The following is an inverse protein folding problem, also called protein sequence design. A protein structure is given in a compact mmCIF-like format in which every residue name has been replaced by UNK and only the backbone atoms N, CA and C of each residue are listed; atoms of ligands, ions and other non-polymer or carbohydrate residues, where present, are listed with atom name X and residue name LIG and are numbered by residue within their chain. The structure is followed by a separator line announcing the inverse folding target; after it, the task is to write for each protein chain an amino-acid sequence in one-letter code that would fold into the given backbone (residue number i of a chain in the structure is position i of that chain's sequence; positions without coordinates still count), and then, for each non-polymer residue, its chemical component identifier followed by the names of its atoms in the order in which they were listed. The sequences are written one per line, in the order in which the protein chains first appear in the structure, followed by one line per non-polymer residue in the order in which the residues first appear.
data_IF_780228316749
#
_entry.id   IF_780228316749
#
_cell.length_a   1.000
_cell.length_b   1.000
_cell.length_c   1.000
_cell.angle_alpha   90.00
_cell.angle_beta   90.00
_cell.angle_gamma   90.00
#
_symmetry.space_group_name_H-M   'P 1'
#
loop_
_entity.id
_entity.type
_entity.pdbx_description
1 polymer ?
#
# COMPACT_ATOMS: atom_id res chain seq x y z
N UNK A 1 -2.34 22.41 -9.90
CA UNK A 1 -2.47 21.16 -10.19
C UNK A 1 -2.21 20.55 -8.71
N UNK A 2 -2.81 19.35 -7.81
CA UNK A 2 -1.90 19.12 -6.92
C UNK A 2 -2.24 17.46 -6.69
N UNK A 3 -0.98 16.87 -6.04
CA UNK A 3 -1.44 14.89 -6.28
C UNK A 3 -1.24 14.66 -5.20
N UNK A 4 -2.22 13.65 -4.65
CA UNK A 4 -2.45 13.45 -3.31
C UNK A 4 -1.93 12.11 -3.03
N UNK A 5 -1.36 11.49 -2.07
CA UNK A 5 -0.45 10.41 -1.93
C UNK A 5 -1.40 10.14 -0.78
N UNK A 6 -1.00 9.08 -0.42
CA UNK A 6 -0.83 8.12 1.34
C UNK A 6 -0.38 6.74 1.37
N UNK A 7 0.05 6.99 2.64
CA UNK A 7 1.07 5.23 2.76
C UNK A 7 0.72 4.89 3.95
N UNK A 8 0.90 3.88 4.26
CA UNK A 8 0.88 2.97 5.90
C UNK A 8 2.56 3.72 6.06
N UNK A 9 2.05 3.89 7.62
CA UNK A 9 3.66 3.86 8.40
C UNK A 9 3.85 2.11 8.43
N UNK A 10 5.58 2.38 8.23
CA UNK A 10 6.34 0.76 8.51
C UNK A 10 5.98 -0.07 9.33
N UNK A 11 5.37 -1.25 9.59
CA UNK A 11 5.01 -2.19 10.52
C UNK A 11 6.06 -3.03 10.48
N UNK A 12 6.12 -3.55 11.76
CA UNK A 12 7.60 -4.96 12.40
C UNK A 12 7.19 -6.08 11.53
N UNK A 13 6.06 -6.12 10.80
CA UNK A 13 5.83 -7.52 9.86
C UNK A 13 6.36 -7.20 8.34
N UNK A 14 6.20 -5.80 8.18
CA UNK A 14 6.52 -5.38 6.42
C UNK A 14 7.67 -5.96 5.91
N UNK A 15 8.71 -6.52 6.33
CA UNK A 15 10.06 -7.11 6.05
C UNK A 15 9.42 -8.43 5.65
N UNK A 16 9.29 -9.28 6.09
CA UNK A 16 8.46 -10.33 5.97
C UNK A 16 7.39 -10.89 5.12
N UNK A 17 6.21 -9.50 4.94
CA UNK A 17 5.24 -9.53 4.15
C UNK A 17 5.30 -9.10 2.98
N UNK A 18 6.23 -8.29 2.55
CA UNK A 18 6.97 -7.64 0.95
C UNK A 18 7.35 -9.02 0.59
N UNK A 19 8.92 -9.34 1.20
CA UNK A 19 9.69 -10.35 0.88
C UNK A 19 9.46 -11.65 0.49
N UNK A 20 8.46 -12.28 1.18
CA UNK A 20 7.99 -13.27 1.05
C UNK A 20 7.07 -13.78 1.02
N UNK A 21 5.70 -13.06 1.35
CA UNK A 21 4.35 -13.38 1.41
C UNK A 21 3.73 -13.09 0.01
N UNK A 22 4.04 -11.28 -0.46
CA UNK A 22 3.56 -10.63 -1.31
C UNK A 22 3.99 -11.28 -2.79
N UNK A 23 5.15 -11.25 -2.91
CA UNK A 23 5.82 -12.53 -4.07
C UNK A 23 5.39 -13.41 -4.38
N UNK A 24 4.92 -14.74 -3.30
CA UNK A 24 4.52 -15.90 -3.95
C UNK A 24 3.04 -15.45 -3.91
N UNK A 25 1.95 -14.96 -3.88
CA UNK A 25 0.65 -14.98 -4.19
C UNK A 25 -0.02 -13.79 -5.20
N UNK A 26 0.96 -12.86 -5.34
CA UNK A 26 0.29 -12.04 -6.15
C UNK A 26 0.18 -12.21 -7.62
N UNK A 27 -0.87 -12.04 -7.98
CA UNK A 27 -1.28 -12.14 -9.52
C UNK A 27 -0.50 -10.93 -10.84
N UNK A 28 0.03 -9.77 -10.08
CA UNK A 28 1.03 -9.04 -10.51
C UNK A 28 2.32 -9.17 -9.99
N UNK A 29 3.13 -9.90 -11.18
CA UNK A 29 4.25 -10.11 -11.19
C UNK A 29 5.68 -9.11 -11.62
N UNK A 30 4.64 -8.64 -12.69
CA UNK A 30 5.80 -7.30 -13.42
C UNK A 30 5.52 -5.94 -12.84
N UNK A 31 4.79 -6.06 -11.22
CA UNK A 31 4.59 -4.33 -10.25
C UNK A 31 6.46 -3.97 -10.02
N UNK A 32 5.90 -3.00 -11.03
CA UNK A 32 7.56 -2.30 -10.43
C UNK A 32 6.96 -0.73 -9.87
N UNK A 33 7.21 0.00 -8.40
CA UNK A 33 6.85 0.72 -7.78
C UNK A 33 7.20 1.83 -8.62
N UNK A 34 6.53 2.90 -9.03
CA UNK A 34 6.78 4.49 -9.44
C UNK A 34 6.44 5.21 -8.97
N UNK A 35 7.59 6.65 -8.59
CA UNK A 35 6.74 7.50 -8.05
C UNK A 35 6.11 8.22 -9.14
N UNK A 36 5.03 8.51 -9.08
CA UNK A 36 4.05 9.47 -10.03
C UNK A 36 4.57 10.70 -10.31
N UNK A 37 4.90 11.40 -8.94
CA UNK A 37 5.65 12.86 -9.23
C UNK A 37 6.81 12.79 -10.52
N UNK A 38 8.07 12.18 -9.89
CA UNK A 38 9.08 11.68 -11.00
C UNK A 38 8.56 11.79 -12.14
N UNK A 39 7.69 10.67 -12.79
CA UNK A 39 6.74 9.86 -13.73
C UNK A 39 6.57 11.68 -14.83
N UNK A 40 5.51 12.27 -13.81
CA UNK A 40 5.04 13.36 -14.81
C UNK A 40 6.08 14.12 -14.85
N UNK A 41 6.97 14.73 -13.86
CA UNK A 41 8.20 15.71 -14.34
C UNK A 41 8.88 15.28 -15.76
N UNK A 42 9.13 13.76 -15.41
CA UNK A 42 10.15 13.38 -16.52
C UNK A 42 9.76 13.29 -18.12
N UNK A 43 8.34 13.70 -18.15
CA UNK A 43 7.47 13.94 -19.29
C UNK A 43 7.15 15.43 -19.17
N UNK A 44 7.63 16.44 -18.55
CA UNK A 44 7.10 17.23 -18.88
C UNK A 44 5.81 17.96 -18.83
N UNK A 45 5.16 17.30 -18.12
CA UNK A 45 3.65 16.92 -17.81
C UNK A 45 3.58 18.24 -16.08
N UNK A 46 4.44 18.31 -15.60
CA UNK A 46 4.15 18.41 -14.14
C UNK A 46 5.52 19.23 -13.90
N UNK A 47 5.10 20.31 -13.04
CA UNK A 47 6.78 21.36 -12.75
C UNK A 47 6.57 21.57 -11.09
N UNK A 48 7.48 20.55 -10.67
CA UNK A 48 7.53 20.31 -9.12
C UNK A 48 7.94 22.04 -8.75
N UNK A 49 7.07 23.18 -8.74
CA UNK A 49 8.17 24.47 -8.64
C UNK A 49 7.35 24.94 -6.96
N UNK A 50 6.18 24.16 -6.13
CA UNK A 50 5.27 24.69 -5.45
C UNK A 50 5.28 24.39 -3.91
N UNK A 51 5.77 23.47 -3.88
CA UNK A 51 6.40 22.34 -2.88
C UNK A 51 5.30 21.17 -2.23
N UNK A 52 6.26 20.47 -1.27
CA UNK A 52 5.05 19.16 -1.00
C UNK A 52 4.89 19.43 0.92
N UNK A 53 4.01 18.95 1.25
CA UNK A 53 4.00 18.22 2.51
C UNK A 53 3.17 17.45 2.96
N UNK A 54 3.52 16.61 4.34
CA UNK A 54 3.44 15.61 5.01
C UNK A 54 2.26 15.98 5.65
N UNK A 55 1.27 15.39 6.04
CA UNK A 55 0.16 15.27 7.16
C UNK A 55 0.70 14.79 8.39
N UNK A 56 0.46 14.89 9.80
CA UNK A 56 0.62 14.22 10.95
C UNK A 56 -0.07 13.14 10.43
N UNK A 57 0.49 11.72 10.75
CA UNK A 57 0.26 10.63 10.94
C UNK A 57 -1.35 10.63 11.32
N UNK A 58 -2.16 9.55 11.02
CA UNK A 58 -3.18 9.45 11.79
C UNK A 58 -3.16 8.23 11.94
N UNK A 59 -3.93 7.42 13.44
CA UNK A 59 -3.50 6.11 13.90
C UNK A 59 -5.35 5.85 13.75
N UNK A 60 -5.29 4.42 13.43
CA UNK A 60 -6.52 3.71 13.25
C UNK A 60 -6.35 2.54 14.04
N UNK A 61 -7.62 1.58 13.87
CA UNK A 61 -7.51 0.20 14.93
C UNK A 61 -8.34 -0.43 13.86
N UNK A 62 -7.76 -1.26 13.40
CA UNK A 62 -8.76 -2.36 12.67
C UNK A 62 -8.47 -4.09 13.07
N UNK A 63 -9.32 -5.00 12.90
CA UNK A 63 -9.27 -6.40 12.93
C UNK A 63 -8.04 -7.15 12.06
N UNK A 64 -7.67 -7.86 12.65
CA UNK A 64 -6.48 -8.82 11.07
C UNK A 64 -7.37 -9.38 10.25
N UNK A 65 -8.74 -9.67 10.39
CA UNK A 65 -9.45 -10.02 9.08
C UNK A 65 -9.92 -8.74 8.30
N UNK A 66 -10.01 -8.05 8.86
CA UNK A 66 -10.48 -6.67 7.83
C UNK A 66 -8.85 -6.18 7.40
N UNK A 67 -7.81 -6.47 7.80
CA UNK A 67 -6.40 -5.94 7.07
C UNK A 67 -6.09 -6.95 6.74
N UNK A 68 -6.61 -8.68 6.48
CA UNK A 68 -6.62 -9.04 5.19
C UNK A 68 -7.22 -9.02 4.05
N UNK A 69 -8.21 -8.67 4.41
CA UNK A 69 -9.21 -8.30 3.29
C UNK A 69 -9.22 -7.00 2.33
N UNK A 70 -8.50 -6.58 3.09
CA UNK A 70 -7.95 -5.09 2.80
C UNK A 70 -7.15 -5.15 1.75
N UNK A 71 -6.63 -6.23 1.02
CA UNK A 71 -5.35 -6.56 0.32
C UNK A 71 -6.12 -7.26 -0.61
N UNK A 72 -7.18 -7.83 -1.02
CA UNK A 72 -8.34 -8.27 -2.32
C UNK A 72 -9.02 -6.90 -2.54
N UNK A 73 -8.95 -5.88 -2.04
CA UNK A 73 -9.06 -4.57 -3.27
C UNK A 73 -7.95 -4.60 -3.96
N UNK A 74 -6.99 -4.49 -3.93
CA UNK A 74 -5.55 -4.73 -4.76
C UNK A 74 -5.28 -5.41 -5.84
N UNK A 75 -5.38 -4.88 -7.19
CA UNK A 75 -5.12 -5.53 -8.14
C UNK A 75 -4.51 -6.77 -8.42
N UNK A 76 -3.07 -6.99 -7.51
CA UNK A 76 -2.54 -8.26 -7.10
C UNK A 76 -3.13 -9.21 -6.37
N UNK A 77 -4.05 -9.13 -5.63
CA UNK A 77 -5.17 -10.15 -5.13
C UNK A 77 -5.97 -10.07 -4.78
N UNK A 78 -7.35 -9.38 -5.55
CA UNK A 78 -7.96 -9.31 -5.54
C UNK A 78 -8.76 -11.12 -5.94
N UNK A 79 -9.69 -11.71 -5.14
CA UNK A 79 -10.31 -13.01 -5.15
C UNK A 79 -10.55 -13.39 -6.71
N UNK A 80 -11.15 -12.58 -7.44
CA UNK A 80 -11.96 -13.02 -8.79
C UNK A 80 -10.16 -13.17 -9.82
N UNK A 81 -8.81 -12.89 -9.91
CA UNK A 81 -7.79 -13.54 -10.08
C UNK A 81 -7.26 -14.44 -9.54
N UNK A 82 -6.97 -14.51 -7.97
CA UNK A 82 -6.39 -15.43 -7.36
C UNK A 82 -7.43 -17.00 -7.64
N UNK A 83 -6.61 -18.23 -7.95
CA UNK A 83 -7.72 -19.08 -7.48
C UNK A 83 -7.93 -19.18 -5.84
N UNK A 84 -9.02 -20.08 -5.21
CA UNK A 84 -9.89 -19.88 -3.97
C UNK A 84 -8.48 -20.43 -3.24
N UNK A 85 -7.41 -21.38 -3.16
CA UNK A 85 -6.57 -22.11 -2.50
C UNK A 85 -5.67 -21.06 -2.28
N UNK A 86 -5.49 -20.19 -3.76
CA UNK A 86 -4.22 -19.24 -3.41
C UNK A 86 -4.58 -18.05 -2.63
N UNK A 87 -6.01 -17.79 -2.65
CA UNK A 87 -6.73 -16.80 -2.00
C UNK A 87 -7.09 -17.48 -0.14
N UNK A 88 -7.04 -18.13 -0.20
CA UNK A 88 -7.09 -18.94 1.34
C UNK A 88 -5.57 -19.53 1.95
N UNK A 89 -4.46 -19.51 1.19
CA UNK A 89 -2.95 -19.39 1.27
C UNK A 89 -2.48 -18.31 1.78
N UNK A 90 -2.79 -16.86 1.14
CA UNK A 90 -2.31 -15.83 1.44
C UNK A 90 -3.09 -15.66 2.65
N UNK A 91 -4.34 -15.26 2.85
CA UNK A 91 -5.13 -14.96 4.24
C UNK A 91 -4.78 -15.73 5.19
N UNK A 92 -3.97 -17.32 5.45
CA UNK A 92 -3.64 -18.03 6.32
C UNK A 92 -2.22 -17.33 6.51
N UNK A 93 -1.51 -17.27 5.87
CA UNK A 93 0.01 -16.59 6.11
C UNK A 93 -0.30 -15.17 6.62
N UNK A 94 -0.51 -14.04 5.91
CA UNK A 94 -0.83 -12.88 6.90
C UNK A 94 -1.45 -13.30 7.92
N UNK A 95 -2.59 -13.85 8.33
CA UNK A 95 -2.79 -13.67 9.65
C UNK A 95 -1.82 -14.34 10.79
N UNK A 96 -1.13 -15.55 10.20
CA UNK A 96 -0.27 -15.83 10.86
C UNK A 96 1.16 -15.15 11.29
N UNK A 97 1.18 -14.40 10.20
CA UNK A 97 2.04 -13.36 10.47
C UNK A 97 2.21 -12.24 11.66
N UNK A 98 0.89 -11.74 11.19
CA UNK A 98 0.19 -10.38 11.95
C UNK A 98 0.46 -10.76 13.43
N UNK A 99 -0.73 -11.61 13.67
CA UNK A 99 -0.82 -12.36 15.12
C UNK A 99 0.10 -12.44 16.32
N UNK A 100 1.40 -12.37 15.84
CA UNK A 100 2.25 -12.39 16.26
C UNK A 100 3.30 -11.17 16.86
N UNK A 101 2.38 -10.23 16.43
CA UNK A 101 2.78 -8.74 17.21
C UNK A 101 1.48 -8.17 17.45
N UNK A 102 0.16 -8.93 17.18
CA UNK A 102 -1.03 -8.28 17.69
C UNK A 102 -2.19 -9.56 18.74
N UNK A 103 -1.49 -9.72 19.52
CA UNK A 103 -1.97 -11.02 19.88
C UNK A 103 -3.84 -11.05 20.87
N UNK A 104 -4.13 -9.54 20.79
CA UNK A 104 -5.16 -9.14 21.48
C UNK A 104 -6.28 -9.28 20.14
N UNK A 105 -5.97 -9.40 18.87
CA UNK A 105 -6.49 -9.19 17.50
C UNK A 105 -6.96 -7.72 16.86
N UNK A 106 -6.60 -7.26 17.45
CA UNK A 106 -6.43 -5.76 17.00
C UNK A 106 -5.48 -5.01 16.98
N UNK A 107 -5.18 -4.47 15.59
CA UNK A 107 -3.74 -3.68 14.58
C UNK A 107 -4.22 -2.37 15.05
N UNK A 108 -3.12 -1.58 15.66
CA UNK A 108 -3.11 -0.21 15.80
C UNK A 108 -2.16 -0.17 14.18
N UNK A 109 -3.18 0.77 13.31
CA UNK A 109 -1.89 1.22 12.05
C UNK A 109 -2.11 2.86 12.04
N UNK A 110 -1.22 3.08 11.00
CA UNK A 110 -1.07 4.82 10.98
C UNK A 110 -0.75 5.24 9.38
N UNK A 111 -1.58 5.79 9.36
CA UNK A 111 -2.00 6.40 7.51
C UNK A 111 -1.33 7.85 7.64
N UNK A 112 -0.17 7.64 6.43
CA UNK A 112 0.53 9.31 6.31
C UNK A 112 -0.30 9.51 4.66
N UNK A 113 -0.63 10.74 5.06
CA UNK A 113 -1.04 12.00 3.21
C UNK A 113 0.11 12.44 3.26
N UNK A 114 0.33 12.43 2.12
CA UNK A 114 1.08 13.57 1.08
C UNK A 114 0.94 14.51 0.30
N UNK A 115 0.66 15.72 -0.13
CA UNK A 115 0.28 16.49 -0.91
C UNK A 115 1.83 17.08 -1.66
N UNK A 116 1.59 17.16 -2.95
CA UNK A 116 2.52 17.76 -3.71
C UNK A 116 1.93 18.60 -4.38
N UNK A 117 2.06 20.03 -5.03
CA UNK A 117 1.38 20.73 -5.57
C UNK A 117 2.67 21.64 -6.54
N UNK A 118 2.05 21.85 -7.66
CA UNK A 118 2.44 22.46 -8.73
C UNK A 118 1.89 23.16 -9.96
N UNK A 119 2.34 23.36 -11.24
CA UNK A 119 1.73 23.65 -12.64
C UNK A 119 1.66 22.69 -12.93
N UNK A 120 0.41 22.24 -14.07
CA UNK A 120 0.68 21.44 -14.87
C UNK A 120 1.16 21.97 -16.15
N UNK A 121 1.64 21.25 -16.84
CA UNK A 121 2.34 21.76 -18.58
C UNK A 121 1.25 21.24 -19.30
N UNK A 122 1.12 22.13 -20.11
CA UNK A 122 0.61 22.16 -21.21
C UNK A 122 1.53 21.79 -22.70
N UNK A 123 1.61 20.39 -23.20
CA UNK A 123 2.54 20.72 -24.18
C UNK A 123 2.25 22.01 -25.32
#
# INVERSE_FOLDING_TARGET
MAIVGQKNSPMPWDGDLFKKIIPTYSTNQDFVPYNLVEELESRNLFQFKKGEKSVKPVSFQQSIDDYVESFHSMNGFSRERMTEEAAHGFDSEVRELVSKYCPEGEMELQSVGKVVWGNPTTK
#
